data_IF_433671797000
#
_entry.id   IF_433671797000
#
_cell.length_a   1.000
_cell.length_b   1.000
_cell.length_c   1.000
_cell.angle_alpha   90.00
_cell.angle_beta   90.00
_cell.angle_gamma   90.00
#
_symmetry.space_group_name_H-M   'P 1'
#
loop_
_entity.id
_entity.type
_entity.pdbx_description
1 polymer ?
#
# COMPACT_ATOMS: atom_id res chain seq x y z
N UNK A 1 17.94 -5.20 -3.02
CA UNK A 1 16.94 -4.98 -4.22
C UNK A 1 17.48 -3.61 -3.97
N UNK A 2 17.40 -3.39 -5.55
CA UNK A 2 17.82 -2.07 -6.31
C UNK A 2 16.40 -1.39 -6.07
N UNK A 3 16.93 0.32 -6.01
CA UNK A 3 15.57 1.00 -6.03
C UNK A 3 15.32 1.52 -7.47
N UNK A 4 13.55 0.17 -7.65
CA UNK A 4 13.22 0.70 -9.23
C UNK A 4 12.76 2.05 -9.20
N UNK A 5 13.58 2.64 -10.31
CA UNK A 5 13.13 3.72 -11.06
C UNK A 5 12.16 4.64 -10.45
N UNK A 6 13.39 6.16 -9.79
CA UNK A 6 13.12 7.40 -9.35
C UNK A 6 11.60 7.81 -9.72
N UNK A 7 10.59 7.55 -8.77
CA UNK A 7 9.37 7.73 -8.99
C UNK A 7 9.08 9.64 -9.38
N UNK A 8 8.51 9.74 -9.73
CA UNK A 8 8.27 11.25 -10.50
C UNK A 8 8.03 12.09 -8.74
N UNK A 9 7.37 11.30 -7.96
CA UNK A 9 6.78 12.40 -6.42
C UNK A 9 8.06 12.35 -6.38
N UNK A 10 9.25 11.08 -5.93
CA UNK A 10 10.49 11.20 -5.38
C UNK A 10 11.21 12.60 -5.97
N UNK A 11 11.37 12.33 -7.16
CA UNK A 11 12.17 13.61 -7.92
C UNK A 11 11.27 15.06 -7.76
N UNK A 12 10.28 15.07 -7.51
CA UNK A 12 9.50 16.43 -7.24
C UNK A 12 9.85 16.67 -5.91
N UNK A 13 9.54 15.84 -5.08
CA UNK A 13 9.81 16.16 -3.68
C UNK A 13 11.67 16.47 -3.63
N UNK A 14 12.31 15.63 -4.24
CA UNK A 14 13.91 16.17 -3.50
C UNK A 14 14.12 17.93 -4.60
N UNK A 15 13.45 17.88 -5.97
CA UNK A 15 13.62 18.79 -6.52
C UNK A 15 12.69 20.12 -5.59
N UNK A 16 11.94 20.04 -4.94
CA UNK A 16 10.86 20.98 -4.15
C UNK A 16 11.98 21.41 -2.94
N UNK A 17 12.57 20.48 -1.99
CA UNK A 17 12.99 20.86 -0.92
C UNK A 17 14.66 21.22 -1.15
N UNK A 18 15.19 21.03 -2.55
CA UNK A 18 16.49 21.53 -2.46
C UNK A 18 16.18 23.36 -3.55
N UNK A 19 15.09 23.66 -3.54
CA UNK A 19 14.93 24.93 -3.91
C UNK A 19 13.38 25.65 -3.60
N UNK A 20 13.44 25.45 -2.31
CA UNK A 20 12.31 25.97 -1.51
C UNK A 20 12.14 27.30 -1.55
N UNK A 21 13.23 27.98 -1.53
CA UNK A 21 13.34 29.63 -1.75
C UNK A 21 12.51 30.44 -3.24
N UNK A 22 12.96 29.34 -4.03
CA UNK A 22 11.99 29.64 -5.86
C UNK A 22 10.90 29.26 -5.43
N UNK A 23 10.57 28.75 -4.56
CA UNK A 23 8.92 28.36 -4.31
C UNK A 23 8.21 27.37 -5.78
N UNK A 24 6.93 27.24 -5.31
CA UNK A 24 5.97 25.99 -6.22
C UNK A 24 6.09 26.34 -7.60
N UNK A 25 6.09 27.88 -8.06
CA UNK A 25 6.08 28.18 -9.49
C UNK A 25 7.33 27.34 -10.68
N UNK A 26 8.62 27.96 -9.72
CA UNK A 26 9.73 27.42 -10.02
C UNK A 26 10.08 25.63 -10.21
N UNK A 27 9.69 24.85 -9.71
CA UNK A 27 9.65 23.54 -9.65
C UNK A 27 8.28 23.28 -10.66
N UNK A 28 7.16 23.35 -10.47
CA UNK A 28 5.92 23.24 -11.89
C UNK A 28 6.49 23.58 -13.04
N UNK A 29 7.46 24.70 -13.23
CA UNK A 29 7.89 24.76 -14.95
C UNK A 29 9.07 24.29 -15.19
N UNK A 30 9.90 23.39 -14.17
CA UNK A 30 10.92 22.48 -14.34
C UNK A 30 10.22 21.24 -14.97
N UNK A 31 8.76 20.87 -14.05
CA UNK A 31 8.64 19.55 -14.47
C UNK A 31 7.49 19.57 -15.61
N UNK A 32 6.83 21.12 -15.88
CA UNK A 32 6.06 21.29 -17.02
C UNK A 32 6.95 20.80 -18.36
N UNK A 33 8.03 21.50 -18.07
CA UNK A 33 9.34 21.16 -19.44
C UNK A 33 9.47 20.09 -19.50
N UNK A 34 9.43 18.99 -18.44
CA UNK A 34 9.60 17.41 -18.72
C UNK A 34 8.38 16.93 -19.23
N UNK A 35 7.55 17.77 -19.75
CA UNK A 35 6.19 17.08 -20.27
C UNK A 35 4.77 16.62 -18.97
N UNK A 36 5.28 16.93 -17.41
CA UNK A 36 4.47 16.20 -16.51
C UNK A 36 2.76 17.37 -16.24
N UNK A 37 1.91 17.14 -16.43
CA UNK A 37 1.05 18.11 -16.03
C UNK A 37 0.88 18.59 -15.40
N UNK A 38 0.54 19.95 -15.01
CA UNK A 38 0.46 21.15 -13.71
C UNK A 38 -0.14 20.59 -12.53
N UNK A 39 -1.43 20.03 -13.25
CA UNK A 39 -2.42 19.05 -12.23
C UNK A 39 -1.48 18.30 -11.03
N UNK A 40 -1.14 17.28 -12.09
CA UNK A 40 -0.06 16.34 -11.43
C UNK A 40 1.04 16.98 -10.20
N UNK A 41 1.80 17.94 -10.71
CA UNK A 41 2.73 18.53 -10.33
C UNK A 41 2.02 19.10 -8.87
N UNK A 42 1.11 20.15 -8.59
CA UNK A 42 0.54 20.58 -7.46
C UNK A 42 -0.26 19.86 -6.65
N UNK A 43 -1.04 18.52 -7.25
CA UNK A 43 -1.00 17.28 -6.14
C UNK A 43 0.13 17.08 -5.50
N UNK A 44 1.27 16.60 -6.02
CA UNK A 44 2.28 16.25 -5.38
C UNK A 44 2.81 16.80 -4.68
N UNK A 45 2.86 18.05 -5.16
CA UNK A 45 3.86 19.43 -4.20
C UNK A 45 2.46 19.98 -2.65
N UNK A 46 1.19 19.25 -2.66
CA UNK A 46 0.51 19.48 -1.78
C UNK A 46 0.22 18.62 -1.08
N UNK A 47 0.54 16.95 -1.76
CA UNK A 47 1.03 15.63 -0.37
C UNK A 47 2.52 15.85 0.17
N UNK A 48 3.12 16.98 -0.21
CA UNK A 48 4.78 17.24 0.48
C UNK A 48 3.99 18.26 1.60
N UNK A 49 3.58 19.13 1.21
CA UNK A 49 2.70 19.79 2.81
C UNK A 49 2.40 19.36 3.14
N UNK A 50 1.16 18.19 3.11
CA UNK A 50 0.59 17.30 3.80
C UNK A 50 1.53 16.51 4.60
N UNK A 51 2.89 16.82 4.58
CA UNK A 51 4.05 15.78 5.24
C UNK A 51 3.74 14.11 5.03
N UNK A 52 3.16 13.96 3.82
CA UNK A 52 2.43 12.52 3.22
C UNK A 52 3.78 11.93 2.47
N UNK A 53 4.37 10.60 2.45
CA UNK A 53 5.26 9.77 2.00
C UNK A 53 4.72 10.16 0.12
N UNK A 54 6.12 10.20 -0.39
CA UNK A 54 5.99 10.07 -1.78
C UNK A 54 5.81 8.41 -2.34
N UNK A 55 6.02 7.64 -1.31
CA UNK A 55 5.91 6.63 -1.74
C UNK A 55 4.39 5.74 -1.83
N UNK A 56 3.61 4.83 -2.40
CA UNK A 56 2.76 4.66 -3.11
C UNK A 56 2.41 3.71 -1.91
N UNK A 57 1.38 4.73 -1.19
CA UNK A 57 0.58 3.14 -0.18
C UNK A 57 -0.47 2.16 -0.74
N UNK A 58 -0.02 1.34 -0.10
CA UNK A 58 -0.88 -0.23 -0.91
C UNK A 58 -2.09 0.00 -1.19
N UNK A 59 -2.72 0.07 -2.06
CA UNK A 59 -3.67 0.18 -2.66
C UNK A 59 -5.35 -0.82 -1.61
N UNK A 60 -5.70 0.30 -1.04
CA UNK A 60 -7.10 -0.30 -0.32
C UNK A 60 -8.19 -1.07 -0.68
N UNK A 61 -7.33 -2.24 -1.42
CA UNK A 61 -8.17 -3.43 -1.79
C UNK A 61 -8.89 -4.32 -1.02
N UNK A 62 -10.40 -4.68 -1.57
CA UNK A 62 -11.50 -4.92 -0.36
C UNK A 62 -11.09 -6.06 0.58
N UNK A 63 -11.23 -5.80 1.71
CA UNK A 63 -11.05 -6.21 2.84
C UNK A 63 -11.57 -7.36 3.06
N UNK A 64 -11.11 -8.83 3.24
CA UNK A 64 -11.89 -9.49 3.07
C UNK A 64 -12.80 -9.99 4.46
N UNK A 65 -14.03 -9.89 4.03
CA UNK A 65 -15.36 -9.70 5.36
C UNK A 65 -14.98 -10.74 6.64
N UNK A 66 -15.30 -12.11 6.12
CA UNK A 66 -14.75 -13.20 6.97
C UNK A 66 -13.81 -13.27 7.44
N UNK A 67 -13.49 -13.18 7.10
CA UNK A 67 -11.41 -13.31 8.11
C UNK A 67 -11.35 -12.19 9.13
N UNK A 68 -11.90 -11.62 9.92
CA UNK A 68 -11.61 -10.32 10.77
C UNK A 68 -10.04 -11.00 11.76
N UNK A 69 -9.43 -10.06 11.93
CA UNK A 69 -7.68 -10.52 12.07
C UNK A 69 -8.39 -11.68 13.33
N UNK A 70 -9.30 -11.28 14.39
CA UNK A 70 -9.41 -12.45 15.47
C UNK A 70 -9.39 -13.30 14.77
N UNK A 71 -10.49 -13.71 13.93
CA UNK A 71 -10.60 -15.06 13.88
C UNK A 71 -9.63 -15.48 12.98
N UNK A 72 -8.62 -14.61 12.20
CA UNK A 72 -7.09 -15.18 11.88
C UNK A 72 -6.52 -15.50 12.59
N UNK A 73 -6.23 -14.91 13.78
CA UNK A 73 -5.58 -15.83 15.22
C UNK A 73 -6.16 -16.73 15.70
N UNK A 74 -7.54 -16.66 15.40
CA UNK A 74 -8.01 -18.15 16.09
C UNK A 74 -7.72 -19.08 15.50
N UNK A 75 -8.07 -19.08 13.79
CA UNK A 75 -8.00 -20.55 12.98
C UNK A 75 -6.40 -20.94 13.14
N UNK A 76 -4.85 -19.56 13.06
CA UNK A 76 -3.62 -20.49 13.56
C UNK A 76 -3.38 -20.98 14.92
N UNK A 77 -4.07 -20.59 15.80
CA UNK A 77 -4.49 -21.09 17.12
C UNK A 77 -4.93 -22.97 17.06
N UNK A 78 -6.02 -22.98 15.83
CA UNK A 78 -6.76 -23.63 15.86
C UNK A 78 -5.76 -25.08 14.72
N UNK A 79 -4.59 -24.28 14.05
CA UNK A 79 -4.40 -25.49 13.19
C UNK A 79 -2.33 -26.09 14.29
N UNK A 80 -2.27 -24.73 14.83
CA UNK A 80 -1.01 -24.98 15.60
C UNK A 80 -0.47 -25.71 16.59
N UNK A 81 -0.04 -27.14 15.86
CA UNK A 81 0.92 -27.89 16.62
C UNK A 81 -0.17 -29.01 16.92
N UNK A 82 -1.52 -28.88 16.35
CA UNK A 82 -2.88 -29.58 16.54
C UNK A 82 -3.27 -30.34 15.20
N UNK A 83 -2.66 -31.95 15.04
CA UNK A 83 -3.25 -32.52 13.78
C UNK A 83 -4.76 -32.75 13.31
N UNK A 84 -5.54 -32.60 14.60
CA UNK A 84 -6.81 -32.95 15.30
C UNK A 84 -8.04 -32.16 13.96
N UNK A 85 -7.97 -31.39 13.29
CA UNK A 85 -8.57 -30.61 12.76
C UNK A 85 -8.32 -30.31 10.88
N UNK A 86 -8.93 -30.87 10.26
CA UNK A 86 -8.49 -30.62 8.62
C UNK A 86 -8.90 -29.49 8.10
N UNK A 87 -8.32 -28.62 7.09
CA UNK A 87 -8.75 -27.60 6.43
C UNK A 87 -10.35 -27.76 6.40
N UNK A 88 -11.11 -29.17 5.71
CA UNK A 88 -12.42 -28.94 5.50
C UNK A 88 -12.89 -29.00 6.77
N UNK A 89 -12.47 -29.52 7.60
CA UNK A 89 -13.57 -29.10 9.56
C UNK A 89 -13.18 -27.84 9.68
N UNK A 90 -12.07 -26.81 9.39
CA UNK A 90 -11.99 -25.72 9.52
C UNK A 90 -12.97 -24.93 8.91
N UNK A 91 -12.95 -24.91 7.41
CA UNK A 91 -14.00 -24.00 6.72
C UNK A 91 -15.70 -24.38 6.81
N UNK A 92 -15.72 -25.78 7.51
CA UNK A 92 -16.94 -26.15 8.24
C UNK A 92 -17.38 -24.68 9.48
N UNK A 93 -16.00 -24.99 10.13
CA UNK A 93 -16.67 -24.01 11.45
C UNK A 93 -16.58 -22.48 10.94
N UNK A 94 -15.71 -21.92 10.56
CA UNK A 94 -15.59 -20.61 9.81
C UNK A 94 -16.79 -20.34 8.55
N UNK A 95 -17.66 -21.34 8.04
CA UNK A 95 -18.16 -20.89 7.07
C UNK A 95 -18.09 -20.33 5.85
N UNK A 96 -17.14 -20.90 5.42
CA UNK A 96 -15.88 -20.51 4.60
C UNK A 96 -15.08 -21.73 3.55
N UNK A 97 -15.05 -21.28 2.14
CA UNK A 97 -14.73 -22.27 1.16
C UNK A 97 -12.95 -22.82 2.03
N UNK A 98 -12.69 -24.03 1.60
CA UNK A 98 -11.62 -24.57 2.49
C UNK A 98 -10.48 -24.47 1.58
N UNK A 99 -10.52 -23.80 -0.19
CA UNK A 99 -9.32 -22.72 -0.60
C UNK A 99 -9.35 -21.60 -0.01
N UNK A 100 -9.86 -20.96 0.93
CA UNK A 100 -10.00 -19.87 1.28
C UNK A 100 -9.40 -19.76 3.02
N UNK A 101 -9.40 -21.30 3.65
CA UNK A 101 -8.78 -21.87 4.83
C UNK A 101 -7.38 -21.53 4.11
N UNK A 102 -7.02 -22.55 2.83
CA UNK A 102 -5.77 -23.14 2.30
C UNK A 102 -4.72 -21.71 2.09
N UNK A 103 -5.88 -20.59 1.91
CA UNK A 103 -4.91 -18.97 1.40
C UNK A 103 -5.00 -18.65 2.74
N UNK A 104 -5.05 -19.28 3.62
CA UNK A 104 -4.91 -18.30 4.80
C UNK A 104 -4.18 -18.55 6.41
N UNK A 105 -4.05 -19.91 5.78
CA UNK A 105 -2.95 -20.85 6.56
C UNK A 105 -1.39 -20.98 6.00
N UNK A 106 -1.52 -20.74 4.94
CA UNK A 106 0.23 -20.74 4.24
C UNK A 106 1.13 -19.30 4.24
#
# INVERSE_FOLDING_TARGET
MAPKEDDLKSRVYKFYSDHQESGKQFTAKHFMDEGVSNSTIYDILKRYEDNLLAERQSGSGRTTKIFTPKKVEQLKKDFDHKDGISQHQAAKKYECSQQMISHMHM
#
